data_IF_889794647910
#
_entry.id   IF_889794647910
#
_cell.length_a   1.000
_cell.length_b   1.000
_cell.length_c   1.000
_cell.angle_alpha   90.00
_cell.angle_beta   90.00
_cell.angle_gamma   90.00
#
_symmetry.space_group_name_H-M   'P 1'
#
loop_
_entity.id
_entity.type
_entity.pdbx_description
1 polymer ?
#
# COMPACT_ATOMS: atom_id res chain seq x y z
N UNK A 1 -3.62 17.42 -7.71
CA UNK A 1 -2.82 16.54 -7.98
C UNK A 1 -2.74 15.37 -7.21
N UNK A 2 -2.95 14.00 -7.54
CA UNK A 2 -3.37 13.04 -6.64
C UNK A 2 -2.09 13.24 -5.61
N UNK A 3 -2.83 12.25 -4.38
CA UNK A 3 -2.35 12.23 -3.27
C UNK A 3 -1.46 10.79 -3.26
N UNK A 4 -1.00 10.75 -2.82
CA UNK A 4 -0.16 9.41 -2.99
C UNK A 4 0.00 8.83 -1.21
N UNK A 5 -0.71 7.67 -0.92
CA UNK A 5 -0.95 7.48 0.38
C UNK A 5 -0.50 6.07 0.04
N UNK A 6 0.38 5.85 0.96
CA UNK A 6 0.73 4.12 1.75
C UNK A 6 0.00 3.57 2.89
N UNK A 7 -0.79 2.31 2.77
CA UNK A 7 -1.91 2.32 3.25
C UNK A 7 -1.23 0.64 3.57
N UNK A 8 -0.90 0.18 4.53
CA UNK A 8 -1.40 -1.25 4.98
C UNK A 8 -1.62 -1.59 6.52
N UNK A 9 -2.10 -2.96 6.87
CA UNK A 9 -2.44 -3.55 8.14
C UNK A 9 -1.47 -4.19 8.08
N UNK A 10 -0.74 -3.85 9.89
CA UNK A 10 0.72 -4.59 10.22
C UNK A 10 -0.02 -5.16 11.36
N UNK A 11 1.02 -5.96 11.99
CA UNK A 11 1.14 -6.21 13.14
C UNK A 11 1.87 -5.29 14.11
N UNK A 12 1.56 -5.72 15.40
CA UNK A 12 1.90 -4.88 17.07
C UNK A 12 3.56 -4.50 16.51
N UNK A 13 4.24 -5.42 16.04
CA UNK A 13 5.68 -5.23 16.23
C UNK A 13 6.23 -5.12 15.01
N UNK A 14 5.02 -4.20 13.81
CA UNK A 14 5.33 -3.75 12.62
C UNK A 14 5.93 -4.78 11.46
N UNK A 15 5.03 -5.58 10.88
CA UNK A 15 5.31 -6.62 9.75
C UNK A 15 4.15 -6.48 8.98
N UNK A 16 3.74 -5.94 7.80
CA UNK A 16 2.66 -6.26 6.84
C UNK A 16 2.67 -7.34 5.95
N UNK A 17 3.68 -8.33 6.26
CA UNK A 17 3.85 -9.82 5.54
C UNK A 17 4.39 -10.73 6.62
N UNK A 18 4.46 -12.05 6.88
CA UNK A 18 5.19 -13.20 7.42
C UNK A 18 6.95 -12.98 6.63
N UNK A 19 7.39 -14.16 6.89
CA UNK A 19 8.75 -14.71 5.92
C UNK A 19 8.14 -15.21 4.65
N UNK A 20 8.69 -14.51 3.86
CA UNK A 20 8.61 -15.22 2.44
C UNK A 20 7.89 -14.29 1.93
N UNK A 21 6.84 -13.39 2.82
CA UNK A 21 5.46 -12.40 1.71
C UNK A 21 4.45 -13.06 2.61
N UNK A 22 4.33 -14.21 3.17
CA UNK A 22 3.17 -14.43 3.48
C UNK A 22 2.22 -13.94 4.05
N UNK A 23 0.62 -13.72 3.94
CA UNK A 23 -0.24 -12.75 4.33
C UNK A 23 -0.98 -13.87 5.08
N UNK A 24 -1.10 -14.87 5.26
CA UNK A 24 -1.98 -16.14 6.09
C UNK A 24 -2.63 -15.71 7.33
N UNK A 25 -1.05 -14.69 7.56
CA UNK A 25 -1.24 -14.75 9.13
C UNK A 25 -2.72 -13.42 9.39
N UNK A 26 -2.94 -12.57 8.51
CA UNK A 26 -4.20 -11.83 8.53
C UNK A 26 -5.29 -12.11 8.64
N UNK A 27 -5.53 -13.24 7.49
CA UNK A 27 -6.53 -13.77 7.62
C UNK A 27 -7.86 -13.80 8.95
N UNK A 28 -7.49 -14.13 10.28
CA UNK A 28 -8.22 -14.45 11.40
C UNK A 28 -8.90 -12.78 11.78
N UNK A 29 -8.00 -12.11 11.36
CA UNK A 29 -8.25 -10.25 11.74
C UNK A 29 -9.08 -9.86 10.43
N UNK A 30 -9.58 -10.56 9.92
CA UNK A 30 -10.28 -9.53 8.40
C UNK A 30 -11.56 -9.49 8.60
N UNK A 31 -12.34 -8.92 8.24
CA UNK A 31 -13.83 -8.85 7.92
C UNK A 31 -14.80 -8.15 8.97
N UNK A 32 -13.79 -7.74 10.37
CA UNK A 32 -14.57 -6.34 11.49
C UNK A 32 -14.24 -4.96 10.33
N UNK A 33 -16.12 -4.63 10.22
CA UNK A 33 -16.19 -2.89 9.98
C UNK A 33 -15.15 -2.15 10.16
N UNK A 34 -14.50 -1.58 9.30
CA UNK A 34 -14.10 -0.44 9.95
C UNK A 34 -14.34 0.89 8.77
N UNK A 35 -14.69 1.97 9.55
CA UNK A 35 -15.05 3.46 8.64
C UNK A 35 -13.99 3.90 8.03
N UNK A 36 -12.81 3.92 8.52
CA UNK A 36 -11.68 4.35 7.96
C UNK A 36 -10.73 3.26 6.73
N UNK A 37 -11.01 2.52 6.99
CA UNK A 37 -10.93 1.22 5.41
C UNK A 37 -11.72 1.75 4.15
N UNK A 38 -13.04 1.50 4.95
CA UNK A 38 -14.44 2.27 3.99
C UNK A 38 -14.28 3.34 3.22
N UNK A 39 -13.90 4.35 3.63
CA UNK A 39 -13.52 5.77 3.38
C UNK A 39 -12.26 5.48 2.74
N UNK A 40 -10.84 5.24 2.88
CA UNK A 40 -9.81 4.93 1.85
C UNK A 40 -10.56 4.33 1.09
N UNK A 41 -11.16 3.58 0.78
CA UNK A 41 -11.53 2.76 -0.65
C UNK A 41 -12.54 3.69 -1.49
N UNK A 42 -13.26 4.13 -0.93
CA UNK A 42 -14.18 5.24 -1.44
C UNK A 42 -13.18 6.52 -2.62
N UNK A 43 -11.98 6.90 -1.75
CA UNK A 43 -10.82 7.69 -2.22
C UNK A 43 -10.18 7.26 -3.28
N UNK A 44 -10.07 6.05 -3.15
CA UNK A 44 -8.72 5.25 -3.52
C UNK A 44 -9.50 5.44 -5.48
N UNK A 45 -8.65 5.78 -6.44
CA UNK A 45 -9.14 6.18 -8.30
C UNK A 45 -8.11 4.86 -8.42
N UNK A 46 -6.38 5.36 -8.32
CA UNK A 46 -5.99 4.19 -9.20
C UNK A 46 -4.94 4.20 -7.84
N UNK A 47 -4.08 2.59 -7.95
CA UNK A 47 -2.89 1.60 -7.23
C UNK A 47 -1.57 1.99 -7.77
N UNK A 48 -0.56 2.12 -7.20
CA UNK A 48 0.57 2.43 -7.26
C UNK A 48 1.38 1.10 -6.52
N UNK A 49 1.75 -0.22 -7.00
CA UNK A 49 2.22 -1.42 -6.70
C UNK A 49 3.50 -1.80 -6.99
N UNK A 50 4.27 -2.46 -5.76
CA UNK A 50 5.64 -2.97 -6.12
C UNK A 50 5.72 -4.61 -6.75
N UNK A 51 6.29 -4.71 -7.78
CA UNK A 51 6.46 -6.12 -8.19
C UNK A 51 5.78 -7.31 -7.12
N UNK A 52 6.20 -7.31 -6.30
CA UNK A 52 6.70 -8.49 -5.35
C UNK A 52 5.54 -8.08 -4.21
N UNK A 53 4.42 -6.93 -3.97
CA UNK A 53 2.91 -7.05 -3.84
C UNK A 53 2.13 -7.46 -4.52
N UNK A 54 2.21 -6.98 -6.00
CA UNK A 54 1.03 -7.48 -7.36
C UNK A 54 1.29 -9.05 -7.46
N UNK A 55 2.73 -9.52 -7.57
CA UNK A 55 2.66 -10.87 -7.79
C UNK A 55 2.75 -11.97 -6.22
N UNK A 56 2.87 -10.95 -5.14
CA UNK A 56 2.58 -11.55 -4.00
C UNK A 56 1.66 -12.49 -3.47
N UNK A 57 1.29 -12.87 -1.95
CA UNK A 57 0.45 -13.62 -1.44
C UNK A 57 -0.51 -12.65 -1.09
N UNK A 58 -2.15 -13.22 -1.13
CA UNK A 58 -3.36 -12.54 -0.66
C UNK A 58 -3.65 -13.10 0.36
N UNK A 59 -4.43 -12.50 1.53
CA UNK A 59 -5.18 -12.93 2.34
C UNK A 59 -6.22 -13.90 2.50
N UNK A 60 -6.81 -13.55 0.94
CA UNK A 60 -7.76 -13.91 0.27
C UNK A 60 -8.25 -14.87 -0.74
N UNK A 61 -6.42 -15.21 -1.58
CA UNK A 61 -6.21 -15.71 -2.16
C UNK A 61 -7.11 -17.33 -2.53
N UNK A 62 -8.42 -17.00 -3.91
CA UNK A 62 -8.99 -18.74 -4.03
C UNK A 62 -10.41 -18.14 -3.57
N UNK A 63 -10.50 -16.86 -3.09
CA UNK A 63 -11.96 -16.82 -2.57
C UNK A 63 -12.59 -15.74 -3.56
N UNK A 64 -13.90 -15.53 -2.88
CA UNK A 64 -14.34 -14.23 -3.92
C UNK A 64 -14.05 -12.81 -3.26
N UNK A 65 -13.21 -12.70 -2.75
CA UNK A 65 -12.47 -11.44 -1.91
C UNK A 65 -10.86 -11.62 -2.29
N UNK A 66 -10.63 -11.92 -3.19
CA UNK A 66 -8.99 -11.78 -3.65
C UNK A 66 -9.14 -10.44 -4.74
N UNK A 67 -7.19 -9.93 -4.24
CA UNK A 67 -7.53 -8.57 -4.95
C UNK A 67 -7.86 -7.21 -3.85
N UNK A 68 -7.30 -5.90 -4.58
CA UNK A 68 -7.11 -4.94 -3.87
C UNK A 68 -8.47 -4.47 -2.35
N UNK A 69 -8.11 -4.46 -1.07
CA UNK A 69 -9.31 -4.34 -0.74
C UNK A 69 -10.15 -5.28 -0.26
N UNK A 70 -9.96 -6.71 -0.04
CA UNK A 70 -10.61 -7.79 -0.48
C UNK A 70 -11.89 -7.94 -1.42
N UNK A 71 -11.21 -7.66 -2.63
CA UNK A 71 -11.95 -7.57 -3.85
C UNK A 71 -13.43 -6.41 -4.20
N UNK A 72 -12.95 -5.92 -3.05
CA UNK A 72 -13.87 -4.35 -3.18
C UNK A 72 -13.25 -3.38 -3.88
N UNK A 73 -12.31 -3.32 -4.92
CA UNK A 73 -12.02 -2.46 -5.44
C UNK A 73 -11.02 -2.90 -6.93
N UNK A 74 -11.94 -2.08 -7.89
CA UNK A 74 -11.26 -2.18 -9.35
C UNK A 74 -10.88 -0.25 -9.79
N UNK A 75 -9.75 -0.97 -10.85
CA UNK A 75 -9.02 0.56 -11.09
C UNK A 75 -7.66 0.42 -11.49
N UNK A 76 -7.39 1.53 -12.49
CA UNK A 76 -6.07 1.33 -12.85
C UNK A 76 -4.56 1.31 -11.80
N UNK A 77 -3.93 0.33 -11.97
CA UNK A 77 -2.66 -0.42 -11.32
C UNK A 77 -1.71 -0.25 -12.24
N UNK A 78 -0.84 0.80 -11.51
CA UNK A 78 0.98 0.82 -12.20
C UNK A 78 1.61 -0.24 -11.33
N UNK A 79 2.57 -0.81 -12.08
CA UNK A 79 3.44 -2.14 -10.96
C UNK A 79 4.85 -1.52 -11.48
N UNK A 80 5.64 -0.72 -10.29
CA UNK A 80 6.83 -0.43 -10.44
C UNK A 80 7.45 -2.14 -10.35
N UNK A 81 8.29 -2.07 -11.98
CA UNK A 81 9.36 -3.08 -12.15
C UNK A 81 10.18 -3.01 -12.81
N UNK A 82 11.59 -3.72 -12.54
CA UNK A 82 12.69 -3.33 -13.92
C UNK A 82 12.52 -4.63 -14.50
N UNK A 83 11.39 -5.72 -14.41
CA UNK A 83 11.31 -7.35 -15.09
C UNK A 83 9.59 -7.11 -15.49
N UNK A 84 9.06 -6.08 -16.40
CA UNK A 84 7.44 -6.33 -16.95
C UNK A 84 7.06 -7.54 -17.41
N UNK A 85 6.49 -8.33 -17.20
CA UNK A 85 5.48 -9.11 -17.86
C UNK A 85 5.79 -8.94 -20.03
N UNK A 86 5.91 -9.91 -20.56
CA UNK A 86 5.50 -9.35 -21.85
C UNK A 86 4.37 -8.64 -22.26
N UNK A 87 3.02 -8.73 -21.83
CA UNK A 87 1.73 -8.71 -21.80
C UNK A 87 1.38 -7.88 -20.39
N UNK A 88 0.56 -7.06 -20.37
CA UNK A 88 0.49 -6.39 -19.01
C UNK A 88 -0.95 -6.65 -19.13
N UNK A 89 -1.68 -7.29 -18.33
CA UNK A 89 -3.14 -7.60 -17.50
C UNK A 89 -3.72 -6.30 -18.00
N UNK A 90 -5.04 -6.24 -17.77
CA UNK A 90 -6.27 -5.45 -18.00
C UNK A 90 -6.07 -4.45 -17.11
N UNK A 91 -5.89 -3.21 -17.19
CA UNK A 91 -5.72 -2.32 -15.90
C UNK A 91 -4.36 -1.87 -15.85
N UNK A 92 -3.60 -2.87 -15.76
CA UNK A 92 -2.34 -2.48 -15.55
C UNK A 92 -1.13 -2.44 -16.57
N UNK A 93 -0.62 -1.03 -15.75
CA UNK A 93 1.14 -0.60 -16.43
C UNK A 93 1.72 -0.73 -15.71
N UNK A 94 3.49 -1.52 -16.42
CA UNK A 94 4.08 -1.39 -16.01
C UNK A 94 4.91 0.15 -16.07
N UNK A 95 5.67 0.48 -14.79
CA UNK A 95 6.76 1.37 -15.00
C UNK A 95 7.90 1.07 -14.72
N UNK A 96 9.03 1.54 -15.13
CA UNK A 96 10.44 0.65 -14.62
C UNK A 96 10.91 1.61 -13.75
N UNK A 97 10.71 2.75 -13.62
CA UNK A 97 11.27 4.00 -12.36
C UNK A 97 10.38 4.38 -11.56
N UNK A 98 10.69 4.87 -10.88
CA UNK A 98 9.62 5.56 -9.21
C UNK A 98 9.10 6.57 -10.01
N UNK A 99 9.83 7.53 -10.65
CA UNK A 99 9.66 8.87 -10.92
C UNK A 99 7.80 8.73 -12.31
N UNK A 100 8.40 8.24 -12.95
CA UNK A 100 7.57 7.74 -13.95
C UNK A 100 6.32 6.79 -13.48
N UNK A 101 6.39 6.33 -12.55
CA UNK A 101 5.28 5.13 -12.02
C UNK A 101 4.21 5.89 -10.83
N UNK A 102 5.38 7.21 -10.59
CA UNK A 102 4.43 8.14 -9.66
C UNK A 102 3.59 9.36 -10.82
N UNK A 103 4.00 9.39 -12.25
CA UNK A 103 3.40 10.06 -12.65
C UNK A 103 2.23 9.51 -13.69
N UNK A 104 2.78 8.13 -13.86
CA UNK A 104 1.36 7.89 -14.60
C UNK A 104 0.38 6.92 -13.61
N UNK A 105 0.46 6.86 -12.28
CA UNK A 105 -0.24 6.66 -10.88
C UNK A 105 -0.97 8.02 -10.52
N UNK A 106 -0.69 9.16 -10.61
CA UNK A 106 -1.49 10.51 -10.46
C UNK A 106 -1.80 10.85 -11.83
N UNK A 107 -1.59 10.20 -13.15
CA UNK A 107 -2.33 10.90 -14.04
C UNK A 107 -3.48 10.04 -14.14
N UNK A 108 -3.66 8.54 -13.73
CA UNK A 108 -4.18 7.61 -14.04
C UNK A 108 -5.54 8.05 -12.52
N UNK A 109 -5.08 8.73 -11.34
CA UNK A 109 -5.89 8.92 -10.50
C UNK A 109 -6.79 10.22 -10.55
N UNK A 110 -6.07 11.40 -11.47
CA UNK A 110 -6.54 12.57 -12.31
C UNK A 110 -6.64 13.53 -10.18
N UNK A 111 -7.69 13.38 -9.72
CA UNK A 111 -7.73 14.27 -8.16
C UNK A 111 -7.97 13.28 -7.36
N UNK A 112 -8.08 12.02 -7.27
CA UNK A 112 -7.95 11.34 -6.71
C UNK A 112 -7.11 10.77 -5.41
N UNK A 113 -6.81 9.27 -5.04
CA UNK A 113 -6.08 9.07 -4.09
C UNK A 113 -5.33 7.83 -4.74
N UNK A 114 -3.87 8.08 -4.83
CA UNK A 114 -3.26 6.76 -5.93
C UNK A 114 -2.58 5.68 -4.39
N UNK A 115 -3.49 4.94 -3.79
CA UNK A 115 -2.96 4.12 -2.81
C UNK A 115 -1.40 3.37 -3.18
N UNK A 116 -0.76 3.39 -2.17
CA UNK A 116 0.67 2.97 -2.26
C UNK A 116 0.73 1.54 -1.96
N UNK A 117 1.23 0.32 -2.88
CA UNK A 117 0.80 -0.79 -1.49
C UNK A 117 2.46 -1.66 -1.94
N UNK A 118 2.96 -1.93 -0.33
CA UNK A 118 4.26 -2.73 -0.38
C UNK A 118 5.09 -2.20 0.15
N UNK A 119 6.09 -2.28 1.17
CA UNK A 119 6.99 -0.98 1.70
C UNK A 119 7.92 -1.03 1.00
N UNK A 120 8.55 -1.26 -0.29
CA UNK A 120 9.94 -1.28 -0.80
C UNK A 120 8.93 0.10 -1.46
N UNK A 121 8.24 0.28 -1.98
CA UNK A 121 7.70 1.71 -3.02
C UNK A 121 7.43 2.88 -2.06
N UNK A 122 7.01 2.01 -0.69
CA UNK A 122 6.65 3.06 0.08
C UNK A 122 7.88 3.81 0.70
N UNK A 123 8.75 3.03 0.94
CA UNK A 123 10.52 3.16 1.20
C UNK A 123 11.02 4.09 0.17
N UNK A 124 10.70 3.75 -1.00
CA UNK A 124 11.43 4.64 -2.19
C UNK A 124 10.58 6.26 -2.36
N UNK A 125 9.50 6.11 -1.91
CA UNK A 125 8.48 7.51 -1.92
C UNK A 125 8.98 8.35 -1.04
N UNK A 126 9.22 8.00 0.50
CA UNK A 126 10.18 8.52 1.48
C UNK A 126 11.24 9.14 1.07
N UNK A 127 11.95 8.31 0.97
CA UNK A 127 12.97 8.97 0.78
C UNK A 127 13.17 9.66 -0.62
N UNK A 128 12.64 9.97 -1.77
CA UNK A 128 12.37 10.70 -2.99
C UNK A 128 11.89 12.00 -2.70
N UNK A 129 10.99 12.07 -1.34
CA UNK A 129 10.32 12.69 -0.68
C UNK A 129 9.01 13.19 -1.13
N UNK A 130 8.40 11.94 -1.73
CA UNK A 130 6.96 12.16 -2.85
C UNK A 130 5.68 12.09 -2.11
N UNK A 131 5.88 10.57 -1.08
CA UNK A 131 4.71 10.41 -0.48
C UNK A 131 3.99 11.03 0.42
N UNK A 132 2.55 11.44 0.01
CA UNK A 132 2.00 12.51 0.76
C UNK A 132 0.90 11.96 2.49
N UNK A 133 0.49 10.82 2.79
CA UNK A 133 -0.22 10.49 3.55
C UNK A 133 0.32 8.95 3.87
N UNK A 134 0.11 8.60 5.01
CA UNK A 134 0.40 7.10 5.72
C UNK A 134 -0.85 7.24 6.23
N UNK A 135 -1.46 5.47 6.10
CA UNK A 135 -2.71 5.39 6.97
C UNK A 135 -1.90 3.87 7.45
N UNK A 136 -1.99 3.44 8.32
CA UNK A 136 -1.67 2.21 9.21
C UNK A 136 -2.97 1.66 9.93
N UNK A 137 -3.29 0.43 9.81
CA UNK A 137 -4.00 -0.50 10.75
C UNK A 137 -3.17 -1.57 11.59
N UNK A 138 -3.63 -1.77 12.44
CA UNK A 138 -2.93 -2.88 13.95
C UNK A 138 -3.59 -3.63 14.28
N UNK A 139 -3.14 -4.86 13.69
CA UNK A 139 -4.01 -6.23 14.40
C UNK A 139 -3.32 -6.42 15.53
N UNK A 140 -3.79 -7.26 15.95
CA UNK A 140 -3.89 -7.75 17.56
C UNK A 140 -2.61 -8.83 17.65
N UNK A 141 -1.49 -8.64 16.91
CA UNK A 141 -0.27 -10.47 16.88
C UNK A 141 0.67 -9.64 16.58
N UNK A 142 1.89 -10.44 17.35
CA UNK A 142 3.31 -10.28 17.49
C UNK A 142 3.49 -11.47 15.98
N UNK A 143 4.26 -10.90 14.90
CA UNK A 143 4.55 -11.76 13.99
C UNK A 143 6.28 -12.30 14.38
N UNK A 144 6.67 -11.32 15.15
CA UNK A 144 7.87 -11.79 15.35
C UNK A 144 9.22 -11.50 14.35
N UNK A 145 8.85 -11.83 12.84
CA UNK A 145 9.52 -11.32 11.40
C UNK A 145 8.74 -11.09 10.38
N UNK A 146 9.60 -10.37 9.43
CA UNK A 146 8.68 -11.08 8.04
C UNK A 146 9.18 -9.79 7.67
N UNK A 147 8.38 -9.15 6.43
CA UNK A 147 8.32 -7.56 6.14
C UNK A 147 7.97 -7.09 6.90
N UNK A 148 8.92 -5.65 7.33
CA UNK A 148 8.43 -4.84 8.00
C UNK A 148 7.89 -3.72 7.35
N UNK A 149 6.88 -2.66 8.47
CA UNK A 149 5.96 -1.90 7.48
C UNK A 149 7.21 -0.79 6.83
N UNK A 150 8.43 -0.09 7.33
CA UNK A 150 9.37 0.49 6.49
C UNK A 150 10.24 -0.07 7.45
N UNK A 151 11.45 -0.53 6.49
CA UNK A 151 12.79 -0.63 6.76
C UNK A 151 13.97 0.18 6.04
N UNK A 152 14.06 1.26 6.92
CA UNK A 152 15.36 2.09 6.11
C UNK A 152 16.81 2.55 7.06
N UNK A 153 17.50 1.59 7.65
CA UNK A 153 18.65 1.58 8.16
C UNK A 153 19.26 2.47 7.80
N UNK A 154 19.85 3.52 9.03
CA UNK A 154 20.53 4.77 8.99
C UNK A 154 19.63 6.04 7.74
N UNK A 155 18.28 5.76 8.20
CA UNK A 155 17.41 7.08 7.28
C UNK A 155 17.28 8.02 8.00
N UNK A 156 16.58 9.12 7.49
CA UNK A 156 16.19 9.98 8.21
C UNK A 156 15.51 10.40 8.90
N UNK A 157 14.67 10.62 9.93
CA UNK A 157 13.38 11.10 11.03
C UNK A 157 12.68 11.92 9.94
N UNK A 158 11.13 10.97 9.28
CA UNK A 158 10.25 11.99 9.14
C UNK A 158 9.01 12.50 9.50
N UNK A 159 8.63 13.45 9.64
CA UNK A 159 7.61 14.04 10.39
C UNK A 159 6.34 13.88 10.12
N UNK A 160 5.46 13.35 10.66
CA UNK A 160 3.88 12.93 10.66
C UNK A 160 2.87 13.98 11.22
N UNK A 161 2.22 14.59 10.63
CA UNK A 161 0.81 15.07 11.27
C UNK A 161 -0.19 14.49 11.46
N UNK A 162 -0.79 14.12 12.51
CA UNK A 162 -2.03 13.42 12.21
C UNK A 162 -3.45 13.94 11.36
N UNK A 163 -4.14 12.98 10.94
CA UNK A 163 -5.53 13.72 10.16
C UNK A 163 -6.49 13.98 11.58
N UNK A 164 -6.90 15.23 11.72
CA UNK A 164 -7.87 15.45 12.08
C UNK A 164 -8.85 14.44 12.02
N UNK A 165 -9.49 13.93 13.25
CA UNK A 165 -11.24 13.51 13.11
C UNK A 165 -10.60 11.63 12.85
N UNK A 166 -9.70 11.46 12.95
CA UNK A 166 -9.06 9.99 12.51
C UNK A 166 -8.83 9.33 13.63
N UNK A 167 -9.58 8.07 14.10
CA UNK A 167 -9.27 7.23 15.40
C UNK A 167 -7.75 6.32 14.67
N UNK A 168 -7.95 5.74 13.08
CA UNK A 168 -6.67 5.05 13.32
C UNK A 168 -5.93 5.96 12.97
N UNK A 169 -4.33 5.17 12.77
CA UNK A 169 -3.09 5.74 12.24
C UNK A 169 -2.79 6.48 10.79
N UNK A 170 -3.52 7.28 10.44
CA UNK A 170 -3.78 8.38 9.46
C UNK A 170 -2.99 9.57 9.55
N UNK A 171 -2.01 9.45 8.80
CA UNK A 171 -1.10 11.14 9.08
C UNK A 171 -1.08 11.78 7.32
N UNK A 172 -0.71 13.18 7.75
CA UNK A 172 0.05 13.71 6.62
C UNK A 172 1.72 13.79 6.35
N UNK A 173 2.13 13.45 5.42
CA UNK A 173 3.69 13.48 5.66
C UNK A 173 4.02 15.10 5.69
N UNK A 174 5.13 15.15 6.68
CA UNK A 174 5.60 16.77 6.75
C UNK A 174 7.46 16.32 6.08
N UNK A 175 8.21 17.27 5.51
CA UNK A 175 9.27 17.31 5.43
C UNK A 175 9.71 18.38 5.55
#
# INVERSE_FOLDING_TARGET
MATLLYSATASLDGFIAGPGGDMSWLTPHLGTPNPTADRLVSRVTAVLVGARTFGGDDPNRGTDREGAFGGQWSGPVVVLTHRPAAEAPEGVTFAGDLHRAVDLAREAAGDGVVDVLGADVARQLVEARLLDEVLLFFAPVLLGDGVRVLDVPGGTQVLLDRLPGETEHWYRVRY
#
